data_IF_017132243777
#
_entry.id   IF_017132243777
#
_cell.length_a   1.000
_cell.length_b   1.000
_cell.length_c   1.000
_cell.angle_alpha   90.00
_cell.angle_beta   90.00
_cell.angle_gamma   90.00
#
_symmetry.space_group_name_H-M   'P 1'
#
loop_
_entity.id
_entity.type
_entity.pdbx_description
1 polymer ?
#
# COMPACT_ATOMS: atom_id res chain seq x y z
N UNK A 1 -10.87 13.30 -21.99
CA UNK A 1 -9.86 12.35 -22.95
C UNK A 1 -9.16 11.22 -22.07
N UNK A 2 -9.42 10.16 -21.86
CA UNK A 2 -9.24 9.15 -20.57
C UNK A 2 -7.89 8.42 -21.81
N UNK A 3 -6.54 8.90 -21.01
CA UNK A 3 -5.73 8.59 -22.03
C UNK A 3 -5.70 7.04 -21.60
N UNK A 4 -5.25 5.97 -21.92
CA UNK A 4 -5.22 4.33 -22.18
C UNK A 4 -4.39 4.62 -20.43
N UNK A 5 -4.36 4.06 -19.76
CA UNK A 5 -3.78 3.48 -18.69
C UNK A 5 -2.45 3.22 -18.71
N UNK A 6 -1.14 3.95 -18.25
CA UNK A 6 0.25 3.76 -18.21
C UNK A 6 0.62 2.43 -17.02
N UNK A 7 0.07 1.41 -16.98
CA UNK A 7 0.50 -0.01 -16.13
C UNK A 7 1.47 -0.42 -16.41
N UNK A 8 2.55 0.35 -15.27
CA UNK A 8 3.92 -0.64 -14.56
C UNK A 8 3.17 -1.68 -14.29
N UNK A 9 4.11 -2.77 -15.35
CA UNK A 9 4.27 -4.10 -14.66
C UNK A 9 5.23 -4.54 -14.08
N UNK A 10 5.32 -5.10 -13.22
CA UNK A 10 5.85 -5.03 -12.17
C UNK A 10 7.02 -6.47 -12.22
N UNK A 11 5.98 -7.44 -12.81
CA UNK A 11 6.19 -8.97 -13.17
C UNK A 11 7.47 -9.07 -14.92
N UNK A 12 7.52 -7.75 -15.58
CA UNK A 12 7.50 -7.11 -16.92
C UNK A 12 9.55 -8.15 -16.90
N UNK A 13 9.76 -8.56 -17.75
CA UNK A 13 11.33 -9.12 -17.71
C UNK A 13 11.96 -7.38 -17.54
N UNK A 14 13.43 -8.06 -16.92
CA UNK A 14 14.95 -6.66 -16.77
C UNK A 14 13.50 -5.98 -15.50
N UNK A 15 12.73 -5.58 -14.94
CA UNK A 15 12.18 -4.99 -13.92
C UNK A 15 13.09 -5.26 -12.51
N UNK A 16 13.28 -6.62 -12.29
CA UNK A 16 14.06 -6.53 -10.99
C UNK A 16 15.47 -6.51 -10.92
N UNK A 17 15.92 -5.80 -12.50
CA UNK A 17 17.43 -5.79 -12.62
C UNK A 17 17.21 -4.04 -12.65
N UNK A 18 16.18 -3.97 -12.86
CA UNK A 18 16.06 -2.38 -13.39
C UNK A 18 15.10 -1.52 -13.20
N UNK A 19 14.55 -1.63 -12.36
CA UNK A 19 12.99 -0.59 -12.56
C UNK A 19 12.58 0.67 -12.96
N UNK A 20 13.75 1.31 -12.82
CA UNK A 20 13.54 2.68 -13.45
C UNK A 20 13.22 3.26 -14.50
N UNK A 21 13.59 2.66 -15.39
CA UNK A 21 12.81 2.83 -17.35
C UNK A 21 11.77 2.77 -17.05
N UNK A 22 10.69 1.54 -16.25
CA UNK A 22 9.46 1.04 -16.48
C UNK A 22 8.84 2.31 -15.74
N UNK A 23 9.00 3.00 -14.62
CA UNK A 23 8.48 4.05 -14.10
C UNK A 23 9.01 5.37 -14.66
N UNK A 24 9.99 6.03 -16.03
CA UNK A 24 10.16 7.25 -16.57
C UNK A 24 9.01 7.67 -17.08
N UNK A 25 7.96 6.68 -18.13
CA UNK A 25 7.08 7.24 -18.99
C UNK A 25 6.06 7.47 -17.81
N UNK A 26 5.38 6.90 -17.10
CA UNK A 26 4.67 7.60 -16.01
C UNK A 26 4.63 8.71 -15.22
N UNK A 27 5.84 8.65 -14.54
CA UNK A 27 6.27 9.72 -13.98
C UNK A 27 6.42 11.25 -14.77
N UNK A 28 6.46 10.94 -16.46
CA UNK A 28 6.35 12.13 -17.18
C UNK A 28 5.39 12.48 -17.92
N UNK A 29 4.13 11.49 -18.21
CA UNK A 29 2.75 11.44 -18.33
C UNK A 29 2.03 11.22 -17.57
N UNK A 30 1.65 10.89 -16.33
CA UNK A 30 0.81 10.86 -15.46
C UNK A 30 1.26 10.28 -13.97
N UNK A 31 2.03 10.86 -13.13
CA UNK A 31 2.15 10.78 -12.45
C UNK A 31 1.39 10.03 -10.84
N UNK A 32 0.02 10.66 -11.28
CA UNK A 32 -0.77 9.56 -10.42
C UNK A 32 -1.91 9.71 -11.05
N UNK A 33 -2.28 8.40 -11.29
CA UNK A 33 -3.47 7.88 -12.24
C UNK A 33 -4.22 6.47 -11.79
N UNK A 34 -5.40 5.95 -11.96
CA UNK A 34 -6.33 4.98 -12.01
C UNK A 34 -5.44 4.16 -12.38
N UNK A 35 -5.46 2.84 -11.42
CA UNK A 35 -4.80 1.54 -12.33
C UNK A 35 -6.50 0.88 -13.03
N UNK A 36 -6.53 -0.22 -13.94
CA UNK A 36 -7.22 -1.00 -14.46
C UNK A 36 -7.98 -2.07 -13.49
N UNK A 37 -7.25 -2.09 -12.27
CA UNK A 37 -7.69 -2.95 -10.75
C UNK A 37 -7.90 -2.37 -9.95
N UNK A 38 -8.92 -1.02 -10.16
CA UNK A 38 -9.53 -0.15 -9.15
C UNK A 38 -8.34 0.60 -8.06
N UNK A 39 -7.37 0.63 -8.10
CA UNK A 39 -6.41 1.48 -7.19
C UNK A 39 -5.51 2.20 -7.96
N UNK A 40 -5.12 3.41 -6.84
CA UNK A 40 -4.44 4.64 -7.61
C UNK A 40 -2.59 4.52 -7.15
N UNK A 41 -2.49 4.52 -8.44
CA UNK A 41 -0.80 4.01 -9.00
C UNK A 41 0.06 5.63 -8.57
N UNK A 42 1.19 5.87 -7.64
CA UNK A 42 1.86 7.15 -7.90
C UNK A 42 3.13 6.60 -8.24
N UNK A 43 3.32 7.46 -8.86
CA UNK A 43 4.80 7.43 -9.40
C UNK A 43 6.12 8.82 -9.40
N UNK A 44 5.19 9.88 -8.85
CA UNK A 44 6.03 11.35 -9.10
C UNK A 44 6.31 11.62 -6.93
N UNK A 45 7.18 11.74 -6.92
CA UNK A 45 7.69 11.86 -5.30
C UNK A 45 6.62 12.83 -4.49
N UNK A 46 5.71 14.31 -5.22
CA UNK A 46 5.29 14.92 -4.14
C UNK A 46 3.65 13.97 -4.13
N UNK A 47 3.32 13.44 -4.82
CA UNK A 47 1.90 12.16 -4.59
C UNK A 47 2.73 11.21 -3.67
N UNK A 48 3.59 10.69 -3.57
CA UNK A 48 3.87 9.41 -2.77
C UNK A 48 4.04 9.78 -1.39
N UNK A 49 4.92 11.28 -1.35
CA UNK A 49 4.87 11.97 -0.01
C UNK A 49 3.64 12.66 0.72
N UNK A 50 2.79 13.01 -0.05
CA UNK A 50 1.75 13.28 0.35
C UNK A 50 0.86 12.43 1.68
N UNK A 51 0.53 11.00 1.03
CA UNK A 51 -0.35 10.30 2.22
C UNK A 51 0.35 9.98 3.00
N UNK A 52 2.03 10.19 3.03
CA UNK A 52 2.44 9.64 4.74
C UNK A 52 2.58 11.16 5.42
N UNK A 53 2.20 11.83 4.68
CA UNK A 53 2.16 13.42 5.89
C UNK A 53 0.49 13.67 6.19
N UNK A 54 -0.39 13.71 5.38
CA UNK A 54 -1.83 13.55 5.83
C UNK A 54 -1.88 12.07 6.20
N UNK A 55 -2.40 12.18 7.64
CA UNK A 55 -2.78 11.01 8.15
C UNK A 55 -4.07 10.46 7.40
N UNK A 56 -3.90 9.68 6.75
CA UNK A 56 -4.60 8.38 5.86
C UNK A 56 -4.79 7.38 6.21
N UNK A 57 -5.81 6.44 6.36
CA UNK A 57 -5.95 5.47 7.03
C UNK A 57 -5.03 4.29 6.12
N UNK A 58 -4.89 3.73 6.48
CA UNK A 58 -4.31 1.85 5.95
C UNK A 58 -5.10 0.62 6.42
N UNK A 59 -5.69 1.33 7.19
CA UNK A 59 -6.72 0.11 7.94
C UNK A 59 -7.95 -0.39 6.44
N UNK A 60 -7.65 -1.32 6.03
CA UNK A 60 -8.86 -1.82 4.75
C UNK A 60 -10.15 -1.47 5.54
N UNK A 61 -10.38 -2.22 6.22
CA UNK A 61 -12.02 -1.39 6.88
C UNK A 61 -12.29 -0.18 6.81
N UNK A 62 -11.49 0.51 6.41
CA UNK A 62 -11.82 1.96 6.19
C UNK A 62 -11.57 2.64 4.60
N UNK A 63 -11.41 1.54 3.83
CA UNK A 63 -11.57 1.49 2.38
C UNK A 63 -12.88 1.84 1.74
N UNK A 64 -12.88 3.20 1.29
CA UNK A 64 -14.34 3.57 0.64
C UNK A 64 -14.16 2.31 -1.09
N UNK A 65 -13.41 1.97 -1.41
CA UNK A 65 -13.26 1.22 -2.60
C UNK A 65 -12.49 0.12 -2.63
N UNK A 66 -12.80 -1.32 -2.44
CA UNK A 66 -11.52 -2.40 -2.42
C UNK A 66 -11.38 -2.30 -4.04
N UNK A 67 -10.40 -2.88 -4.08
CA UNK A 67 -9.74 -3.31 -5.53
C UNK A 67 -10.09 -4.34 -6.13
N UNK A 68 -10.14 -4.55 -7.52
CA UNK A 68 -11.18 -5.75 -7.79
C UNK A 68 -10.19 -7.16 -8.09
N UNK A 69 -9.27 -7.22 -7.82
CA UNK A 69 -8.51 -8.19 -7.55
C UNK A 69 -8.27 -8.77 -6.54
N UNK A 70 -8.53 -7.94 -4.85
CA UNK A 70 -9.00 -8.58 -3.65
C UNK A 70 -10.41 -9.06 -3.75
N UNK A 71 -10.17 -10.76 -4.56
CA UNK A 71 -11.18 -11.31 -4.57
C UNK A 71 -11.54 -12.54 -3.33
N UNK A 72 -11.98 -11.72 -2.36
CA UNK A 72 -13.03 -12.65 -1.63
C UNK A 72 -13.44 -11.63 -0.66
N UNK A 73 -13.73 -10.26 -0.74
CA UNK A 73 -14.16 -9.29 0.10
C UNK A 73 -15.64 -8.90 0.01
N UNK A 74 -16.39 -9.65 -0.65
CA UNK A 74 -17.72 -9.17 -0.30
C UNK A 74 -18.51 -8.99 1.05
N UNK A 75 -18.06 -9.03 1.92
CA UNK A 75 -17.87 -8.25 3.03
C UNK A 75 -16.43 -7.27 2.97
N UNK A 76 -16.79 -6.20 2.81
CA UNK A 76 -15.51 -5.04 3.51
C UNK A 76 -15.48 -5.45 5.44
N UNK A 77 -14.41 -5.66 5.17
CA UNK A 77 -13.69 -6.41 6.55
C UNK A 77 -14.24 -7.81 6.90
N UNK A 78 -14.31 -8.68 5.37
CA UNK A 78 -14.42 -9.50 5.38
C UNK A 78 -13.37 -10.66 5.96
N UNK A 79 -13.27 -11.92 6.49
CA UNK A 79 -12.08 -12.43 7.64
C UNK A 79 -10.98 -12.59 6.48
N UNK A 80 -10.50 -12.35 5.22
CA UNK A 80 -9.86 -13.23 3.97
C UNK A 80 -8.39 -13.15 4.78
N UNK A 81 -7.91 -13.61 5.66
CA UNK A 81 -6.05 -13.48 5.95
C UNK A 81 -5.95 -14.71 6.50
N UNK A 82 -5.14 -15.16 5.32
CA UNK A 82 -4.76 -16.58 5.61
C UNK A 82 -3.99 -16.90 6.78
N UNK A 83 -3.38 -16.05 7.39
CA UNK A 83 -2.95 -15.69 8.56
C UNK A 83 -2.84 -14.56 9.68
N UNK A 84 -4.08 -14.68 10.27
CA UNK A 84 -4.55 -14.44 11.76
C UNK A 84 -4.77 -13.40 11.96
N UNK A 85 -5.19 -12.45 11.31
CA UNK A 85 -5.16 -10.76 11.57
C UNK A 85 -4.76 -9.64 10.95
N UNK A 86 -5.04 -8.33 11.52
CA UNK A 86 -4.31 -7.00 10.84
C UNK A 86 -2.51 -7.50 11.32
N UNK A 87 -1.49 -7.08 10.31
CA UNK A 87 -0.77 -6.85 10.69
C UNK A 87 -0.16 -5.30 11.17
N UNK A 88 0.88 -5.23 12.30
CA UNK A 88 1.21 -3.76 12.77
C UNK A 88 1.04 -2.76 11.69
N UNK A 89 1.04 -2.71 10.38
CA UNK A 89 1.60 -1.86 9.16
C UNK A 89 0.11 -1.68 8.73
N UNK A 90 -0.57 -2.29 8.76
CA UNK A 90 -2.38 -2.71 8.06
C UNK A 90 -3.27 -1.92 9.22
N UNK A 91 -2.96 -1.20 10.27
CA UNK A 91 -3.80 -0.75 11.47
C UNK A 91 -3.40 0.67 11.54
N UNK A 92 -4.43 1.51 11.97
CA UNK A 92 -4.27 3.03 12.17
C UNK A 92 -4.33 3.23 13.48
N UNK A 93 -4.00 4.58 13.89
CA UNK A 93 -3.44 5.31 15.15
C UNK A 93 -5.08 5.22 15.89
N UNK A 94 -4.80 4.74 17.12
CA UNK A 94 -4.12 4.50 18.12
C UNK A 94 -3.81 3.19 18.09
N UNK A 95 -4.19 2.17 17.46
CA UNK A 95 -3.73 0.97 17.14
C UNK A 95 -2.54 0.20 17.24
N UNK A 96 -1.70 0.89 15.89
CA UNK A 96 -0.78 0.89 15.30
C UNK A 96 0.39 1.40 16.44
N UNK A 97 0.00 2.82 17.22
CA UNK A 97 0.92 2.75 18.02
C UNK A 97 1.08 2.48 19.49
N UNK A 98 0.23 1.81 19.98
CA UNK A 98 -0.06 0.85 21.13
C UNK A 98 0.98 -0.80 20.79
N UNK A 99 0.77 -0.71 19.34
CA UNK A 99 1.60 -2.17 19.10
C UNK A 99 2.89 -2.05 18.73
N UNK A 100 3.21 -0.93 18.27
CA UNK A 100 4.91 -0.14 18.29
C UNK A 100 5.54 -0.11 19.41
N UNK A 101 4.70 0.34 20.52
CA UNK A 101 5.18 0.19 21.67
C UNK A 101 5.34 -0.95 22.27
N UNK A 102 4.19 -1.89 22.56
CA UNK A 102 4.77 -3.47 22.93
C UNK A 102 5.87 -3.97 22.43
N UNK A 103 6.06 -4.37 20.64
CA UNK A 103 6.88 -4.38 20.28
C UNK A 103 8.36 -4.07 21.28
N UNK A 104 8.65 -2.68 20.91
CA UNK A 104 10.23 -2.13 21.32
C UNK A 104 9.72 -2.54 22.76
N UNK A 105 9.36 -2.59 23.96
CA UNK A 105 9.03 -3.22 25.33
C UNK A 105 9.89 -4.56 25.29
N UNK A 106 8.95 -5.65 24.43
CA UNK A 106 9.58 -6.76 24.13
C UNK A 106 11.16 -7.22 23.45
N UNK A 107 11.41 -6.45 22.53
CA UNK A 107 12.56 -6.15 21.86
C UNK A 107 13.78 -5.76 23.31
N UNK A 108 13.73 -4.61 24.07
CA UNK A 108 14.67 -4.49 25.07
C UNK A 108 14.71 -5.20 25.82
N UNK A 109 13.73 -6.14 26.46
CA UNK A 109 13.88 -7.59 27.14
C UNK A 109 14.31 -8.56 27.20
N UNK A 110 14.71 -8.38 25.29
CA UNK A 110 15.97 -9.43 25.33
C UNK A 110 17.16 -9.34 24.67
N UNK A 111 17.16 -8.10 25.06
CA UNK A 111 18.78 -7.65 25.04
C UNK A 111 19.42 -7.19 26.23
N UNK A 112 18.47 -7.12 27.28
CA UNK A 112 18.81 -7.52 28.67
C UNK A 112 18.98 -8.86 29.61
N UNK A 113 18.97 -9.85 28.80
CA UNK A 113 18.49 -11.03 28.99
C UNK A 113 20.05 -12.14 28.92
#
# INVERSE_FOLDING_TARGET
MSAAPFVVDPFAPGFAAGPYPHYARPRAEAPAHEHPLGFWTLSGFADVAAPQWFSHSFDEANLTRPADWESDSSALGGVDRVMGGPSMRDQDRPDRARMRRLMANAAELVVTV
#
